data_IF_391967340448
#
_entry.id   IF_391967340448
#
_cell.length_a   1.000
_cell.length_b   1.000
_cell.length_c   1.000
_cell.angle_alpha   90.00
_cell.angle_beta   90.00
_cell.angle_gamma   90.00
#
_symmetry.space_group_name_H-M   'P 1'
#
loop_
_entity.id
_entity.type
_entity.pdbx_description
1 polymer ?
#
# COMPACT_ATOMS: atom_id res chain seq x y z
N UNK A 1 -12.82 -31.21 -30.86
CA UNK A 1 -13.06 -30.77 -29.71
C UNK A 1 -12.90 -29.52 -30.00
N UNK A 2 -14.76 -29.48 -28.64
CA UNK A 2 -15.06 -27.71 -28.38
C UNK A 2 -14.43 -26.74 -27.74
N UNK A 3 -13.83 -25.67 -28.08
CA UNK A 3 -12.85 -25.04 -26.99
C UNK A 3 -13.41 -24.94 -25.93
N UNK A 4 -13.26 -25.39 -24.65
CA UNK A 4 -13.68 -24.71 -23.41
C UNK A 4 -13.44 -22.98 -23.23
N UNK A 5 -14.78 -22.61 -23.43
CA UNK A 5 -14.60 -20.87 -23.59
C UNK A 5 -14.23 -21.01 -21.67
N UNK A 6 -13.26 -20.67 -21.59
CA UNK A 6 -12.59 -20.24 -19.93
C UNK A 6 -13.32 -18.77 -19.86
N UNK A 7 -14.50 -19.15 -18.84
CA UNK A 7 -15.02 -17.53 -18.38
C UNK A 7 -13.94 -16.43 -17.85
N UNK A 8 -13.66 -15.38 -18.35
CA UNK A 8 -13.10 -14.69 -17.80
C UNK A 8 -13.13 -14.38 -16.45
N UNK A 9 -12.52 -14.89 -15.58
CA UNK A 9 -12.57 -14.32 -13.87
C UNK A 9 -13.21 -12.83 -13.84
N UNK A 10 -13.61 -12.62 -13.21
CA UNK A 10 -14.26 -11.15 -12.72
C UNK A 10 -14.62 -11.07 -11.40
N UNK A 11 -14.79 -10.20 -10.86
CA UNK A 11 -14.61 -9.23 -9.51
C UNK A 11 -16.38 -10.32 -9.43
N UNK A 12 -16.32 -10.31 -7.90
CA UNK A 12 -17.26 -10.99 -7.79
C UNK A 12 -18.77 -9.54 -7.12
N UNK A 13 -18.14 -8.64 -6.95
CA UNK A 13 -19.10 -7.55 -6.49
C UNK A 13 -18.21 -6.42 -6.87
N UNK A 14 -19.05 -5.33 -6.96
CA UNK A 14 -18.53 -4.22 -6.45
C UNK A 14 -17.43 -3.47 -5.12
N UNK A 15 -18.51 -4.49 -4.11
CA UNK A 15 -17.45 -4.15 -2.96
C UNK A 15 -16.59 -5.57 -2.44
N UNK A 16 -16.58 -6.89 -3.53
CA UNK A 16 -15.03 -6.90 -3.42
C UNK A 16 -13.99 -6.66 -4.17
N UNK A 17 -14.03 -5.59 -5.42
CA UNK A 17 -13.15 -4.86 -6.34
C UNK A 17 -12.89 -3.63 -5.11
N UNK A 18 -13.75 -3.04 -4.70
CA UNK A 18 -12.95 -2.08 -3.73
C UNK A 18 -12.65 -2.54 -2.84
N UNK A 19 -12.63 -3.56 -1.74
CA UNK A 19 -11.99 -3.99 -1.13
C UNK A 19 -10.41 -4.43 -1.37
N UNK A 20 -10.39 -5.32 -2.06
CA UNK A 20 -9.05 -5.41 -2.81
C UNK A 20 -8.39 -4.45 -3.54
N UNK A 21 -8.91 -3.60 -3.95
CA UNK A 21 -8.14 -2.42 -4.45
C UNK A 21 -7.87 -1.28 -3.65
N UNK A 22 -8.46 -0.89 -2.19
CA UNK A 22 -7.94 -0.58 -1.19
C UNK A 22 -6.94 -1.82 -0.66
N UNK A 23 -7.28 -2.70 -0.41
CA UNK A 23 -6.02 -3.93 0.32
C UNK A 23 -4.49 -3.73 -0.62
N UNK A 24 -4.76 -3.43 -1.99
CA UNK A 24 -3.60 -3.70 -2.56
C UNK A 24 -2.72 -1.92 -2.53
N UNK A 25 -3.55 -0.82 -2.31
CA UNK A 25 -3.34 0.44 -2.09
C UNK A 25 -2.51 0.46 -0.70
N UNK A 26 -3.45 0.14 0.54
CA UNK A 26 -2.80 0.12 1.80
C UNK A 26 -2.06 -1.15 2.16
N UNK A 27 -0.94 -0.42 2.80
CA UNK A 27 0.47 -1.30 2.73
C UNK A 27 1.64 -0.77 3.75
N UNK A 28 2.94 -1.38 3.44
CA UNK A 28 4.19 -0.67 4.21
C UNK A 28 4.19 1.09 3.44
N UNK A 29 3.42 1.47 2.49
CA UNK A 29 3.52 3.16 2.03
C UNK A 29 2.81 3.41 3.14
N UNK A 30 1.96 3.13 3.78
CA UNK A 30 0.37 3.79 4.93
C UNK A 30 1.20 3.11 5.81
N UNK A 31 1.58 2.47 7.07
CA UNK A 31 1.96 2.23 7.75
C UNK A 31 3.26 2.86 8.20
N UNK A 32 4.49 2.64 7.46
CA UNK A 32 5.39 2.69 7.96
C UNK A 32 6.10 4.36 6.83
N UNK A 33 6.23 4.02 5.61
CA UNK A 33 6.83 5.15 4.88
C UNK A 33 5.95 6.25 5.03
N UNK A 34 4.64 6.60 5.20
CA UNK A 34 4.08 7.66 5.28
C UNK A 34 4.20 8.50 6.73
N UNK A 35 4.15 8.26 7.86
CA UNK A 35 4.61 8.62 8.94
C UNK A 35 6.15 9.11 9.12
N UNK A 36 7.17 8.07 8.72
CA UNK A 36 8.55 8.71 8.18
C UNK A 36 8.64 9.42 7.44
N UNK A 37 8.26 10.02 6.53
CA UNK A 37 8.27 10.74 5.53
C UNK A 37 7.63 12.30 5.78
N UNK A 38 6.73 12.29 6.71
CA UNK A 38 5.97 12.87 7.31
C UNK A 38 6.71 13.50 8.32
N UNK A 39 7.84 12.64 9.01
CA UNK A 39 8.81 13.10 10.44
C UNK A 39 9.92 14.26 9.92
N UNK A 40 10.21 13.51 8.91
CA UNK A 40 11.37 14.30 7.54
C UNK A 40 10.93 15.44 7.37
N UNK A 41 9.93 15.50 7.13
CA UNK A 41 9.24 16.93 6.02
C UNK A 41 8.20 17.76 6.55
N UNK A 42 8.62 18.28 8.29
CA UNK A 42 8.20 18.99 8.38
C UNK A 42 6.22 19.11 9.39
N UNK A 43 6.10 17.57 9.01
CA UNK A 43 4.11 17.54 9.49
C UNK A 43 3.38 17.69 9.10
N UNK A 44 2.09 18.45 9.82
CA UNK A 44 1.54 19.13 9.41
C UNK A 44 1.34 19.65 7.98
N UNK A 45 2.51 20.29 7.48
CA UNK A 45 2.60 21.12 6.17
C UNK A 45 2.98 19.99 5.24
N UNK A 46 3.63 18.80 5.03
CA UNK A 46 3.16 17.34 4.50
C UNK A 46 2.42 16.74 4.50
N UNK A 47 1.93 16.73 5.31
CA UNK A 47 0.42 16.27 5.44
C UNK A 47 -0.66 17.06 4.27
N UNK A 48 -0.32 18.14 4.33
CA UNK A 48 -1.21 19.33 3.37
C UNK A 48 -1.40 18.93 2.10
N UNK A 49 0.24 19.18 1.57
CA UNK A 49 1.17 19.36 0.29
C UNK A 49 0.26 17.85 -0.39
N UNK A 50 1.01 16.82 0.63
CA UNK A 50 0.42 15.37 -0.04
C UNK A 50 -0.75 14.89 0.06
N UNK A 51 -1.50 15.67 0.51
CA UNK A 51 -3.39 15.87 0.14
C UNK A 51 -3.51 16.10 -1.40
N UNK A 52 -3.03 17.19 -1.45
CA UNK A 52 -3.63 17.60 -2.43
C UNK A 52 -2.95 17.23 -3.67
N UNK A 53 -1.48 16.49 -3.45
CA UNK A 53 -1.12 15.44 -4.44
C UNK A 53 -1.73 14.22 -4.44
N UNK A 54 -1.97 13.58 -3.83
CA UNK A 54 -2.91 12.75 -3.64
C UNK A 54 -4.30 12.77 -4.72
N UNK A 55 -5.15 14.02 -4.32
CA UNK A 55 -6.36 14.51 -5.10
C UNK A 55 -5.76 14.93 -6.69
N UNK A 56 -5.21 15.52 -7.08
CA UNK A 56 -4.83 16.28 -8.14
C UNK A 56 -4.14 15.16 -8.95
N UNK A 57 -2.84 14.58 -8.08
CA UNK A 57 -2.15 13.44 -9.26
C UNK A 57 -2.67 12.29 -9.36
N UNK A 58 -2.91 12.20 -8.04
CA UNK A 58 -3.09 10.74 -7.73
C UNK A 58 -4.32 9.58 -8.16
N UNK A 59 -5.83 10.46 -7.50
CA UNK A 59 -6.73 10.11 -8.31
C UNK A 59 -6.79 10.42 -9.79
N UNK A 60 -6.58 10.82 -10.59
CA UNK A 60 -6.61 11.03 -12.13
C UNK A 60 -5.71 9.59 -12.35
N UNK A 61 -4.79 9.51 -12.15
CA UNK A 61 -3.37 8.68 -12.26
C UNK A 61 -3.90 7.17 -12.00
N UNK A 62 -4.76 7.27 -11.23
CA UNK A 62 -5.77 6.48 -10.59
C UNK A 62 -6.40 5.24 -11.61
N UNK A 63 -7.54 6.38 -11.83
CA UNK A 63 -8.57 6.51 -12.88
C UNK A 63 -7.73 6.25 -14.18
N UNK A 64 -7.31 6.62 -14.81
CA UNK A 64 -6.37 5.98 -16.06
C UNK A 64 -5.92 4.98 -15.72
N UNK A 65 -5.08 4.34 -14.89
CA UNK A 65 -4.97 2.77 -14.41
C UNK A 65 -6.11 1.77 -15.00
N UNK A 66 -6.89 2.12 -14.38
CA UNK A 66 -8.39 1.37 -13.75
C UNK A 66 -8.97 1.13 -15.14
N UNK A 67 -8.79 2.37 -15.88
CA UNK A 67 -9.58 2.76 -17.35
C UNK A 67 -8.51 1.85 -18.47
N UNK A 68 -7.39 2.09 -18.44
CA UNK A 68 -6.46 1.35 -19.51
C UNK A 68 -6.51 -0.35 -19.21
N UNK A 69 -6.97 -0.63 -17.41
CA UNK A 69 -7.04 -2.26 -17.54
C UNK A 69 -8.26 -2.76 -18.12
N UNK A 70 -9.42 -2.03 -17.58
CA UNK A 70 -10.87 -2.35 -17.85
C UNK A 70 -11.10 -2.34 -19.50
N UNK A 71 -10.15 -1.16 -20.16
CA UNK A 71 -10.39 -1.30 -21.80
C UNK A 71 -9.66 -2.55 -22.15
N UNK A 72 -8.49 -2.61 -21.95
CA UNK A 72 -7.31 -3.72 -22.39
C UNK A 72 -7.66 -5.21 -22.41
N UNK A 73 -8.06 -4.88 -21.17
CA UNK A 73 -8.79 -6.60 -20.62
C UNK A 73 -7.56 -7.67 -20.33
N UNK A 74 -6.24 -7.20 -20.31
CA UNK A 74 -5.28 -7.99 -20.58
C UNK A 74 -4.01 -7.96 -19.29
N UNK A 75 -2.98 -8.11 -19.55
CA UNK A 75 -1.78 -7.42 -18.74
C UNK A 75 -1.20 -6.26 -18.71
N UNK A 76 -0.69 -5.46 -17.72
CA UNK A 76 -0.85 -4.01 -18.46
C UNK A 76 0.28 -3.39 -19.40
N UNK A 77 0.48 -4.86 -19.87
CA UNK A 77 1.81 -4.08 -21.20
C UNK A 77 1.11 -4.67 -22.32
N UNK A 78 0.24 -5.68 -22.59
CA UNK A 78 -0.35 -6.26 -23.12
C UNK A 78 -2.05 -5.23 -23.50
N UNK A 79 -2.19 -5.22 -22.46
CA UNK A 79 -3.46 -4.09 -22.01
C UNK A 79 -2.98 -2.28 -22.97
N UNK A 80 -1.87 -1.60 -22.55
CA UNK A 80 -1.37 -0.75 -23.66
C UNK A 80 -1.38 -0.93 -24.51
N UNK A 81 -0.91 -2.02 -25.28
CA UNK A 81 -0.42 -2.03 -26.59
C UNK A 81 -1.94 -2.42 -27.56
N UNK A 82 -2.65 -3.17 -26.68
CA UNK A 82 -3.87 -3.48 -27.26
C UNK A 82 -4.58 -1.96 -27.89
N UNK A 83 -4.88 -0.81 -26.87
CA UNK A 83 -4.93 0.32 -26.97
C UNK A 83 -4.49 1.11 -27.52
N UNK A 84 -3.44 1.25 -28.27
CA UNK A 84 -2.40 1.79 -28.81
C UNK A 84 -2.81 1.44 -30.33
N UNK A 85 -2.89 0.42 -30.51
CA UNK A 85 -3.03 -0.18 -32.20
C UNK A 85 -4.65 0.21 -32.09
N UNK A 86 -5.80 0.15 -31.47
CA UNK A 86 -7.25 0.36 -31.48
C UNK A 86 -7.44 2.14 -31.71
N UNK A 87 -6.21 2.88 -31.66
CA UNK A 87 -6.25 4.37 -31.31
C UNK A 87 -5.10 4.79 -32.68
N UNK A 88 -4.64 3.86 -33.45
CA UNK A 88 -3.46 4.01 -34.46
C UNK A 88 -2.32 4.17 -34.16
N UNK A 89 -2.02 4.13 -32.75
CA UNK A 89 -0.32 4.50 -31.90
C UNK A 89 0.26 3.63 -32.20
N UNK A 90 1.93 3.83 -32.06
CA UNK A 90 2.91 2.73 -31.87
C UNK A 90 2.45 1.85 -30.59
N UNK A 91 2.51 0.31 -31.35
CA UNK A 91 2.87 -0.41 -29.81
C UNK A 91 4.47 -0.28 -29.37
N UNK A 92 5.03 0.48 -29.62
CA UNK A 92 6.29 0.89 -28.44
C UNK A 92 5.24 1.54 -27.02
N UNK A 93 4.46 1.61 -27.25
CA UNK A 93 3.80 2.19 -25.60
C UNK A 93 3.44 1.39 -25.22
N UNK A 94 3.90 -0.20 -25.06
CA UNK A 94 4.03 -1.28 -24.41
C UNK A 94 5.02 -1.14 -23.26
N UNK A 95 6.36 -0.26 -24.07
CA UNK A 95 7.08 -0.06 -22.47
C UNK A 95 6.51 0.55 -21.15
N UNK A 96 5.50 1.25 -21.35
CA UNK A 96 4.82 2.02 -20.29
C UNK A 96 4.48 0.55 -19.49
N UNK A 97 3.86 -0.47 -19.97
CA UNK A 97 2.92 -1.32 -18.96
C UNK A 97 4.56 -1.94 -18.89
N UNK A 98 5.38 -2.56 -19.49
CA UNK A 98 6.45 -3.26 -19.28
C UNK A 98 7.36 -2.37 -17.54
N UNK A 99 7.49 -1.05 -17.93
CA UNK A 99 8.74 -0.15 -16.93
C UNK A 99 7.44 -0.71 -15.91
N UNK A 100 6.57 -0.77 -15.66
CA UNK A 100 5.41 -0.34 -14.57
C UNK A 100 5.61 -1.68 -13.71
N UNK A 101 5.56 -3.04 -14.64
CA UNK A 101 5.65 -4.19 -14.26
C UNK A 101 7.58 -4.34 -13.47
N UNK A 102 8.43 -3.90 -14.43
CA UNK A 102 9.43 -3.95 -13.70
C UNK A 102 9.94 -3.22 -12.29
N UNK A 103 8.99 -1.84 -11.91
CA UNK A 103 8.93 -1.41 -10.63
C UNK A 103 8.26 -2.06 -9.56
N UNK A 104 7.05 -2.51 -9.72
CA UNK A 104 6.22 -3.34 -9.29
C UNK A 104 7.08 -4.85 -8.81
N UNK A 105 7.74 -5.49 -9.92
CA UNK A 105 9.14 -6.61 -9.38
C UNK A 105 10.20 -6.44 -8.55
N UNK A 106 10.76 -5.11 -8.84
CA UNK A 106 11.41 -4.55 -7.84
C UNK A 106 11.48 -4.05 -6.21
N UNK A 107 10.16 -3.93 -5.97
CA UNK A 107 9.50 -3.31 -5.17
C UNK A 107 9.04 -4.51 -4.57
N UNK A 108 8.89 -5.79 -5.33
CA UNK A 108 8.24 -6.93 -4.33
C UNK A 108 9.48 -7.66 -4.02
N UNK A 109 10.45 -7.35 -4.98
CA UNK A 109 11.96 -8.21 -4.07
C UNK A 109 11.99 -7.64 -2.26
N UNK A 110 11.91 -6.42 -2.05
CA UNK A 110 12.12 -5.62 -1.18
C UNK A 110 11.40 -5.64 0.07
N UNK A 111 9.70 -6.02 -0.58
CA UNK A 111 8.74 -6.14 0.59
C UNK A 111 8.72 -7.75 0.89
N UNK A 112 9.28 -8.52 -0.10
CA UNK A 112 9.19 -10.14 0.54
C UNK A 112 10.16 -9.80 1.75
N UNK A 113 11.40 -9.46 1.43
CA UNK A 113 11.63 -9.84 2.76
C UNK A 113 11.34 -8.68 3.87
N UNK A 114 10.88 -7.40 3.69
CA UNK A 114 10.43 -6.84 5.00
C UNK A 114 9.22 -7.72 5.45
N UNK A 115 7.87 -8.50 4.67
CA UNK A 115 7.34 -9.37 5.54
C UNK A 115 7.56 -10.49 6.19
N UNK A 116 8.89 -10.89 5.67
CA UNK A 116 10.16 -11.75 6.55
C UNK A 116 10.19 -11.20 7.89
N UNK A 117 10.95 -9.91 8.16
CA UNK A 117 10.81 -9.11 9.55
C UNK A 117 9.42 -9.11 10.11
N UNK A 118 8.46 -8.86 9.55
CA UNK A 118 7.57 -8.78 10.30
C UNK A 118 6.94 -10.32 10.83
N UNK A 119 6.98 -11.20 9.75
CA UNK A 119 6.37 -12.68 10.55
C UNK A 119 7.25 -12.94 11.62
N UNK A 120 8.56 -12.45 11.80
CA UNK A 120 9.65 -13.19 13.03
C UNK A 120 9.10 -12.54 13.93
N UNK A 121 8.93 -10.79 13.82
CA UNK A 121 9.06 -9.81 14.86
C UNK A 121 7.46 -10.54 15.60
N UNK A 122 6.49 -10.86 15.10
CA UNK A 122 5.19 -11.60 15.13
C UNK A 122 5.53 -12.69 15.66
N UNK A 123 6.37 -13.71 15.42
CA UNK A 123 6.55 -14.87 15.75
C UNK A 123 7.49 -14.73 17.62
N UNK A 124 7.84 -13.57 17.85
CA UNK A 124 8.81 -13.02 18.87
C UNK A 124 7.35 -12.55 19.32
N UNK A 125 7.08 -11.71 18.90
CA UNK A 125 5.49 -10.89 19.85
C UNK A 125 4.62 -11.98 20.71
N UNK A 126 5.04 -13.45 20.04
CA UNK A 126 4.02 -14.46 20.70
C UNK A 126 4.60 -15.39 21.57
N UNK A 127 5.50 -15.47 21.41
CA UNK A 127 6.65 -16.82 21.89
C UNK A 127 7.25 -15.78 23.26
N UNK A 128 8.21 -14.60 23.27
CA UNK A 128 8.94 -14.31 24.43
C UNK A 128 8.27 -13.26 25.03
N UNK A 129 7.81 -12.31 23.71
CA UNK A 129 6.87 -10.71 24.41
C UNK A 129 7.97 -9.62 24.21
N UNK A 130 7.73 -8.78 24.73
CA UNK A 130 8.87 -7.43 24.47
C UNK A 130 8.44 -6.77 25.95
N UNK A 131 8.22 -7.64 27.17
CA UNK A 131 8.83 -6.95 28.20
C UNK A 131 10.14 -6.47 28.24
N UNK A 132 9.76 -5.66 29.38
CA UNK A 132 12.24 -4.79 29.39
C UNK A 132 12.62 -4.57 28.41
N UNK A 133 12.10 -4.46 26.87
CA UNK A 133 12.77 -4.10 25.81
C UNK A 133 12.63 -2.27 25.95
N UNK A 134 14.15 -1.48 26.13
CA UNK A 134 14.35 -0.36 25.68
C UNK A 134 14.81 -0.70 24.09
N UNK A 135 15.27 1.09 24.27
CA UNK A 135 15.58 1.50 22.51
C UNK A 135 16.75 0.65 22.31
N UNK A 136 17.72 0.54 23.31
CA UNK A 136 19.17 -0.23 22.79
C UNK A 136 18.99 -1.86 22.44
N UNK A 137 17.79 -2.22 23.36
CA UNK A 137 17.95 -3.76 22.93
C UNK A 137 16.75 -3.96 22.00
N UNK A 138 16.04 -2.71 21.63
CA UNK A 138 15.46 -2.71 20.70
C UNK A 138 16.42 -3.21 19.03
N UNK A 139 17.49 -1.96 18.69
CA UNK A 139 18.05 -1.87 18.44
C UNK A 139 19.45 -3.23 17.89
N UNK A 140 19.50 -3.72 18.84
CA UNK A 140 20.23 -4.85 19.21
C UNK A 140 19.54 -6.01 18.55
N UNK A 141 18.27 -6.23 18.70
CA UNK A 141 17.41 -7.28 18.27
C UNK A 141 17.04 -7.45 17.00
N UNK A 142 17.18 -5.75 16.46
CA UNK A 142 16.44 -5.74 14.63
C UNK A 142 18.11 -5.67 14.04
N UNK A 143 19.33 -5.63 14.67
CA UNK A 143 20.34 -5.86 14.10
C UNK A 143 20.59 -7.37 14.17
N UNK A 144 20.32 -8.02 15.14
CA UNK A 144 20.96 -9.82 15.09
C UNK A 144 20.46 -10.31 14.15
N UNK A 145 18.92 -9.74 14.11
CA UNK A 145 17.92 -10.35 13.11
C UNK A 145 18.40 -9.98 11.61
N UNK A 146 19.35 -8.89 11.08
CA UNK A 146 19.38 -8.47 10.31
C UNK A 146 20.97 -9.23 9.68
N UNK A 147 21.72 -9.69 10.59
CA UNK A 147 22.71 -10.58 10.42
C UNK A 147 22.49 -11.94 10.27
N UNK A 148 21.59 -12.21 10.80
CA UNK A 148 20.80 -14.01 10.66
C UNK A 148 20.17 -14.46 9.28
N UNK A 149 21.09 -14.29 8.13
CA UNK A 149 20.93 -15.36 7.03
C UNK A 149 20.05 -16.50 7.16
N UNK A 150 20.01 -17.16 8.49
CA UNK A 150 18.87 -18.10 8.35
C UNK A 150 17.59 -17.53 8.60
N UNK A 151 17.56 -16.58 9.62
CA UNK A 151 16.14 -16.33 10.24
C UNK A 151 15.43 -15.70 8.64
N UNK A 152 16.10 -14.56 7.82
CA UNK A 152 15.90 -13.79 7.06
C UNK A 152 15.55 -14.39 5.95
N UNK A 153 16.30 -15.75 5.32
CA UNK A 153 16.19 -16.40 4.32
C UNK A 153 14.53 -16.98 4.55
N UNK A 154 14.57 -17.44 6.10
CA UNK A 154 13.28 -18.64 6.28
C UNK A 154 12.20 -17.99 6.42
N UNK A 155 12.22 -16.99 7.23
CA UNK A 155 10.73 -15.96 7.25
C UNK A 155 10.80 -15.56 6.22
N UNK A 156 11.13 -14.94 4.60
CA UNK A 156 11.38 -14.39 4.23
C UNK A 156 10.12 -15.65 2.55
N UNK A 157 11.09 -16.64 2.80
CA UNK A 157 9.92 -18.06 1.89
C UNK A 157 9.09 -18.52 2.48
N UNK A 158 8.98 -18.29 4.12
CA UNK A 158 7.26 -18.18 4.61
C UNK A 158 6.34 -17.34 3.84
N UNK A 159 6.92 -15.70 4.14
CA UNK A 159 5.87 -14.90 3.39
C UNK A 159 5.44 -15.00 1.82
N UNK A 160 6.62 -15.31 0.83
CA UNK A 160 6.22 -15.87 -0.34
C UNK A 160 4.92 -16.93 -0.33
N UNK A 161 5.28 -18.07 0.45
CA UNK A 161 4.46 -19.02 0.39
C UNK A 161 3.47 -18.83 0.87
N UNK A 162 3.39 -17.80 1.65
CA UNK A 162 1.66 -17.44 1.91
C UNK A 162 1.15 -16.55 1.17
N UNK A 163 1.75 -15.45 0.52
CA UNK A 163 1.36 -14.64 -0.77
C UNK A 163 0.95 -16.12 -2.11
N UNK A 164 1.95 -16.26 -2.21
CA UNK A 164 1.58 -17.44 -3.24
C UNK A 164 0.68 -18.45 -3.22
N UNK A 165 0.68 -18.97 -2.33
CA UNK A 165 -0.79 -19.60 -1.80
C UNK A 165 -2.07 -19.00 -2.21
N UNK A 166 -2.41 -17.99 -1.89
CA UNK A 166 -3.09 -16.80 -2.04
C UNK A 166 -3.34 -16.55 -3.41
N UNK A 167 -2.15 -15.94 -4.12
CA UNK A 167 -2.27 -15.80 -6.07
C UNK A 167 -2.70 -17.34 -6.31
N UNK A 168 -2.35 -18.41 -6.25
CA UNK A 168 -2.83 -19.26 -6.57
C UNK A 168 -4.05 -20.15 -6.44
N UNK A 169 -4.62 -19.14 -5.80
CA UNK A 169 -6.02 -19.84 -5.35
C UNK A 169 -6.94 -19.15 -6.37
N UNK A 170 -6.52 -18.01 -6.74
CA UNK A 170 -7.29 -16.69 -7.56
C UNK A 170 -7.62 -15.81 -7.57
N UNK A 171 -8.59 -15.09 -8.44
CA UNK A 171 -9.22 -13.91 -8.03
C UNK A 171 -10.13 -13.92 -6.99
N UNK A 172 -10.99 -14.42 -7.39
CA UNK A 172 -12.27 -14.88 -6.01
C UNK A 172 -11.76 -15.55 -4.55
N UNK A 173 -11.12 -16.46 -5.02
CA UNK A 173 -11.40 -17.65 -3.96
C UNK A 173 -9.87 -17.18 -3.04
N UNK A 174 -8.86 -16.21 -3.29
CA UNK A 174 -7.65 -16.37 -2.85
C UNK A 174 -7.57 -15.02 -2.78
N UNK A 175 -7.37 -13.49 -3.51
CA UNK A 175 -7.73 -12.52 -3.19
C UNK A 175 -8.60 -11.78 -2.48
N UNK A 176 -10.17 -12.36 -3.09
CA UNK A 176 -11.16 -11.34 -2.34
C UNK A 176 -11.20 -12.03 -1.17
N UNK A 177 -10.92 -13.39 -0.99
CA UNK A 177 -11.57 -13.76 0.36
C UNK A 177 -10.35 -13.58 1.23
N UNK A 178 -8.92 -13.36 0.97
CA UNK A 178 -7.80 -13.03 2.21
C UNK A 178 -8.18 -11.33 2.71
N UNK A 179 -8.43 -10.13 1.45
CA UNK A 179 -9.09 -8.90 1.28
C UNK A 179 -9.69 -8.66 2.53
N UNK A 180 -11.09 -9.50 1.88
CA UNK A 180 -12.42 -9.54 2.75
C UNK A 180 -12.26 -9.91 4.26
N UNK A 181 -10.95 -10.64 5.02
CA UNK A 181 -11.17 -10.83 6.27
C UNK A 181 -9.87 -9.80 6.63
N UNK A 182 -8.71 -9.52 6.21
CA UNK A 182 -7.66 -8.47 6.51
C UNK A 182 -7.60 -7.16 6.46
N UNK A 183 -8.63 -6.87 5.41
CA UNK A 183 -8.87 -5.23 5.79
C UNK A 183 -9.74 -4.56 6.97
N UNK A 184 -10.61 -5.12 7.25
CA UNK A 184 -11.77 -5.08 8.69
C UNK A 184 -10.52 -5.32 9.61
N UNK A 185 -9.77 -6.23 9.86
CA UNK A 185 -9.08 -7.03 11.08
C UNK A 185 -7.70 -5.39 10.84
N UNK A 186 -7.16 -4.95 10.06
CA UNK A 186 -6.37 -4.01 9.87
C UNK A 186 -6.91 -2.78 10.26
N UNK A 187 -8.02 -1.77 9.94
CA UNK A 187 -8.96 -0.94 10.61
C UNK A 187 -8.56 -1.42 12.06
N UNK A 188 -10.21 -2.38 12.46
CA UNK A 188 -9.79 -2.84 13.63
C UNK A 188 -8.78 -2.06 14.82
N UNK A 189 -7.67 -2.96 14.26
CA UNK A 189 -6.61 -3.12 14.52
C UNK A 189 -5.63 -1.15 14.85
N UNK A 190 -6.04 -0.61 13.92
CA UNK A 190 -5.24 0.88 14.03
C UNK A 190 -5.88 1.30 14.95
N UNK A 191 -7.45 1.06 14.65
CA UNK A 191 -8.20 2.27 15.74
C UNK A 191 -8.13 1.73 17.06
N UNK A 192 -8.04 0.50 16.71
CA UNK A 192 -7.66 0.13 18.89
C UNK A 192 -6.32 0.67 19.33
N UNK A 193 -5.34 0.60 18.66
CA UNK A 193 -3.66 1.53 18.94
C UNK A 193 -3.49 2.70 18.90
N UNK A 194 -4.72 3.98 17.86
CA UNK A 194 -5.30 4.88 18.20
C UNK A 194 -6.12 5.16 19.47
N UNK A 195 -6.65 4.92 19.44
CA UNK A 195 -7.36 5.00 20.97
C UNK A 195 -6.45 4.14 22.39
N UNK A 196 -5.78 3.47 22.32
CA UNK A 196 -4.91 3.15 23.25
C UNK A 196 -4.11 4.06 23.14
N UNK A 197 -3.14 4.42 22.50
CA UNK A 197 -2.40 5.45 22.52
C UNK A 197 -3.11 7.01 23.41
N UNK A 198 -4.24 7.29 22.68
CA UNK A 198 -4.69 8.19 23.05
C UNK A 198 -5.32 8.77 24.73
N UNK A 199 -5.34 7.39 25.65
CA UNK A 199 -4.95 7.34 27.03
C UNK A 199 -3.57 7.02 27.46
N UNK A 200 -3.11 6.50 26.85
CA UNK A 200 -1.66 6.30 27.21
C UNK A 200 -0.34 6.59 26.43
N UNK A 201 -0.06 7.52 26.03
CA UNK A 201 0.84 8.71 25.37
C UNK A 201 0.81 10.03 25.14
N UNK A 202 1.63 10.63 24.07
CA UNK A 202 1.65 11.62 23.93
C UNK A 202 0.52 12.54 22.63
N UNK A 203 -0.93 12.06 22.90
CA UNK A 203 -1.71 12.06 21.69
C UNK A 203 -2.00 13.24 21.37
N UNK A 204 -2.25 14.49 22.36
CA UNK A 204 -2.57 15.83 21.86
C UNK A 204 -1.05 16.51 21.27
N UNK A 205 -0.17 15.99 21.49
CA UNK A 205 1.51 16.11 20.79
C UNK A 205 1.36 16.38 19.38
N UNK A 206 1.10 14.91 19.12
CA UNK A 206 0.85 14.63 17.53
C UNK A 206 -0.26 14.73 17.06
N UNK A 207 -1.12 14.89 17.79
CA UNK A 207 -2.22 15.93 16.73
C UNK A 207 -2.18 17.01 16.28
N UNK A 208 -1.15 17.96 17.36
CA UNK A 208 -1.14 19.12 17.14
C UNK A 208 -0.20 18.92 16.13
N UNK A 209 0.95 18.32 16.27
CA UNK A 209 1.62 18.42 15.24
C UNK A 209 1.65 17.81 13.94
N UNK A 210 0.59 17.07 13.85
CA UNK A 210 0.10 16.26 12.65
C UNK A 210 -0.72 16.93 11.50
N UNK A 211 -1.37 18.00 12.67
CA UNK A 211 -2.66 19.02 11.76
C UNK A 211 -2.34 20.23 12.10
N UNK A 212 -1.28 20.73 12.56
CA UNK A 212 -1.12 22.44 12.74
C UNK A 212 0.17 22.51 11.34
N UNK A 213 -0.58 22.68 10.10
CA UNK A 213 1.05 23.04 8.94
C UNK A 213 1.25 24.35 9.31
N UNK A 214 3.04 23.78 9.84
CA UNK A 214 4.17 25.38 9.31
C UNK A 214 4.44 25.16 8.01
N UNK A 215 4.22 25.66 7.19
CA UNK A 215 4.17 26.13 5.65
C UNK A 215 5.66 26.89 5.82
N UNK A 216 6.52 27.16 6.76
CA UNK A 216 7.70 27.83 6.72
C UNK A 216 8.60 26.91 6.55
N UNK A 217 8.25 25.69 6.64
CA UNK A 217 8.96 24.37 6.17
C UNK A 217 8.75 23.60 5.12
N UNK A 218 8.13 24.11 4.10
CA UNK A 218 7.93 23.87 2.89
C UNK A 218 9.21 24.07 1.93
N UNK A 219 9.82 23.42 1.09
CA UNK A 219 10.47 23.82 0.32
C UNK A 219 10.34 22.75 -0.93
N UNK A 220 11.42 22.69 -2.49
CA UNK A 220 10.84 21.65 -3.49
C UNK A 220 11.64 19.99 -2.87
N UNK A 221 12.49 20.25 -2.26
CA UNK A 221 12.55 18.70 -1.34
C UNK A 221 10.98 17.95 -0.64
N UNK A 222 10.76 18.89 0.39
CA UNK A 222 9.38 18.09 0.76
C UNK A 222 8.44 18.45 -0.23
N UNK A 223 8.12 18.81 -1.83
CA UNK A 223 6.82 18.70 -2.65
C UNK A 223 7.11 17.88 -3.10
N UNK A 224 8.53 17.22 -3.58
CA UNK A 224 8.86 15.88 -4.15
C UNK A 224 8.63 14.92 -3.20
N UNK A 225 9.34 14.79 -2.58
CA UNK A 225 9.18 13.86 -1.16
C UNK A 225 7.00 13.18 -1.21
N UNK A 226 6.40 14.46 -0.71
CA UNK A 226 4.95 14.52 -1.03
C UNK A 226 4.35 13.64 -2.20
N UNK A 227 5.31 14.48 -3.80
CA UNK A 227 4.15 13.83 -4.95
C UNK A 227 4.73 12.02 -4.82
N UNK A 228 6.20 11.82 -4.56
CA UNK A 228 6.80 10.53 -4.30
C UNK A 228 5.67 9.73 -3.33
N UNK A 229 5.37 9.94 -1.95
CA UNK A 229 4.43 9.52 -1.44
C UNK A 229 3.23 9.16 -2.08
N UNK A 230 2.66 9.89 -2.14
CA UNK A 230 1.37 9.77 -3.34
C UNK A 230 1.04 9.11 -3.95
N UNK A 231 2.39 8.72 -4.67
CA UNK A 231 2.38 7.78 -5.98
C UNK A 231 3.03 6.25 -5.44
N UNK A 232 3.64 6.25 -4.32
CA UNK A 232 3.80 5.07 -3.43
C UNK A 232 2.81 4.75 -2.60
N UNK A 233 1.70 5.44 -2.36
CA UNK A 233 0.34 5.27 -0.93
C UNK A 233 -0.30 4.58 -1.75
N UNK A 234 -0.84 5.19 -2.83
CA UNK A 234 -1.77 4.68 -4.03
C UNK A 234 -1.24 3.58 -4.66
N UNK A 235 -0.20 3.16 -4.87
CA UNK A 235 0.69 1.92 -5.62
C UNK A 235 0.17 2.68 -7.30
N UNK A 236 0.19 3.55 -7.67
CA UNK A 236 -0.05 3.82 -9.09
C UNK A 236 1.35 4.33 -10.17
N UNK A 237 1.17 4.06 -10.76
CA UNK A 237 2.42 3.75 -11.83
C UNK A 237 3.14 2.15 -12.27
N UNK A 238 2.48 0.92 -11.05
CA UNK A 238 3.46 -0.31 -11.32
C UNK A 238 2.65 -0.72 -12.42
N UNK A 239 1.51 -0.35 -12.36
CA UNK A 239 0.43 -1.32 -13.38
C UNK A 239 -0.86 -2.19 -12.81
N UNK A 240 -0.58 -2.23 -11.46
CA UNK A 240 -1.18 -3.01 -10.40
C UNK A 240 -3.07 -3.05 -10.68
N UNK A 241 -2.94 -1.59 -10.67
CA UNK A 241 -4.40 -1.26 -10.55
C UNK A 241 -4.65 -1.31 -12.28
N UNK A 242 -3.81 -1.31 -12.86
CA UNK A 242 -4.37 -1.76 -14.10
C UNK A 242 -4.60 -3.33 -14.66
N UNK A 243 -4.09 -4.26 -13.70
CA UNK A 243 -4.17 -5.46 -13.41
C UNK A 243 -5.63 -5.60 -12.89
N UNK A 244 -5.85 -5.28 -12.29
CA UNK A 244 -7.15 -5.32 -10.95
C UNK A 244 -8.35 -4.57 -12.09
N UNK A 245 -7.89 -3.69 -13.00
CA UNK A 245 -9.12 -2.82 -13.75
C UNK A 245 -9.58 -4.04 -14.67
N UNK A 246 -8.23 -5.00 -15.06
CA UNK A 246 -8.80 -6.06 -16.69
C UNK A 246 -9.83 -6.86 -15.64
N UNK A 247 -10.35 -6.92 -14.53
CA UNK A 247 -11.19 -7.90 -14.18
C UNK A 247 -12.67 -6.86 -13.82
N UNK A 248 -12.58 -5.56 -14.13
CA UNK A 248 -13.40 -4.62 -13.63
C UNK A 248 -14.98 -4.54 -14.10
N UNK A 249 -15.93 -5.16 -13.94
CA UNK A 249 -17.04 -4.54 -14.62
C UNK A 249 -17.57 -3.58 -15.43
N UNK A 250 -17.94 -3.40 -16.73
CA UNK A 250 -18.44 -2.01 -17.02
C UNK A 250 -19.09 -0.96 -16.48
N UNK A 251 -20.53 -1.83 -15.60
CA UNK A 251 -21.44 -1.57 -14.98
C UNK A 251 -20.62 -0.80 -13.13
N UNK A 252 -19.12 -0.56 -12.98
CA UNK A 252 -18.58 -0.17 -11.94
C UNK A 252 -18.27 1.50 -12.69
N UNK A 253 -18.64 2.22 -11.85
CA UNK A 253 -18.26 3.85 -11.78
C UNK A 253 -16.46 4.26 -11.52
N UNK A 254 -15.83 4.20 -12.37
CA UNK A 254 -14.13 3.95 -11.98
C UNK A 254 -13.86 5.48 -11.59
N UNK A 255 -14.05 6.83 -11.52
CA UNK A 255 -14.40 8.01 -10.70
C UNK A 255 -14.55 7.54 -9.39
N UNK A 256 -16.08 7.35 -9.04
CA UNK A 256 -16.17 6.78 -7.89
C UNK A 256 -15.38 5.60 -6.96
N UNK A 257 -14.99 5.17 -7.99
CA UNK A 257 -13.99 3.85 -6.92
C UNK A 257 -13.00 4.48 -6.58
N UNK A 258 -12.39 4.80 -7.93
CA UNK A 258 -10.94 5.83 -7.82
C UNK A 258 -10.54 6.76 -6.27
N UNK A 259 -11.91 7.39 -6.25
CA UNK A 259 -11.84 8.37 -4.77
C UNK A 259 -11.99 7.64 -3.82
N UNK A 260 -12.99 6.26 -3.66
CA UNK A 260 -13.06 5.51 -2.46
C UNK A 260 -11.77 5.06 -2.54
N UNK A 261 -11.07 4.69 -3.21
CA UNK A 261 -10.06 3.59 -2.92
C UNK A 261 -8.91 5.11 -2.04
N UNK A 262 -8.71 6.07 -2.71
CA UNK A 262 -7.70 6.93 -3.09
C UNK A 262 -7.65 7.40 -1.33
N UNK A 263 -9.18 7.68 -0.85
CA UNK A 263 -9.85 8.14 0.72
C UNK A 263 -9.43 7.37 1.28
N UNK A 264 -9.81 6.26 1.38
CA UNK A 264 -9.61 4.90 2.69
C UNK A 264 -8.41 4.71 2.70
N UNK A 265 -7.10 4.57 1.38
CA UNK A 265 -5.43 4.94 1.88
C UNK A 265 -5.22 5.88 2.45
N UNK A 266 -5.75 7.38 2.27
CA UNK A 266 -5.50 8.55 2.66
C UNK A 266 -6.07 8.30 4.58
N UNK A 267 -6.82 7.50 5.03
CA UNK A 267 -7.45 7.35 6.21
C UNK A 267 -6.60 6.35 6.85
N UNK A 268 -5.89 5.29 6.43
CA UNK A 268 -4.92 4.62 6.91
C UNK A 268 -3.62 5.16 7.16
N UNK A 269 -3.23 6.14 6.17
CA UNK A 269 -2.07 6.67 6.26
C UNK A 269 -2.17 7.69 7.39
N UNK A 270 -3.38 8.60 8.20
CA UNK A 270 -3.27 9.59 8.83
C UNK A 270 -3.46 8.38 9.96
N UNK A 271 -4.61 7.08 10.32
CA UNK A 271 -4.69 6.84 11.56
C UNK A 271 -3.17 5.95 11.72
N UNK A 272 -2.16 5.58 10.86
CA UNK A 272 -0.97 5.25 11.06
C UNK A 272 0.11 6.43 11.78
N UNK A 273 -0.33 7.11 11.24
CA UNK A 273 0.19 8.51 12.06
C UNK A 273 -0.10 8.64 13.13
N UNK A 274 -1.46 8.52 13.52
CA UNK A 274 -1.84 8.67 15.09
C UNK A 274 -1.57 7.35 15.76
N UNK A 275 -1.12 6.42 15.38
CA UNK A 275 -0.81 4.92 15.98
C UNK A 275 0.77 5.69 16.09
N UNK A 276 1.89 5.74 15.40
CA UNK A 276 3.46 6.10 15.63
C UNK A 276 3.52 7.50 15.99
N UNK A 277 3.34 8.59 16.37
CA UNK A 277 3.49 9.75 16.52
C UNK A 277 3.32 9.85 18.41
N UNK A 278 2.12 9.58 18.60
CA UNK A 278 2.25 9.55 19.68
C UNK A 278 2.96 8.82 20.74
N UNK A 279 3.67 7.70 19.99
CA UNK A 279 4.72 6.95 20.84
C UNK A 279 6.00 7.31 20.99
N UNK A 280 6.12 8.36 19.46
CA UNK A 280 7.80 8.50 19.07
C UNK A 280 7.61 10.06 20.24
N UNK A 281 6.71 10.63 20.23
CA UNK A 281 6.73 11.83 21.50
C UNK A 281 6.84 11.58 23.03
N UNK A 282 6.19 10.22 23.15
CA UNK A 282 6.38 9.71 24.49
C UNK A 282 7.81 9.57 24.92
N UNK A 283 8.24 8.77 24.00
CA UNK A 283 9.39 8.31 24.14
C UNK A 283 10.83 9.03 24.12
N UNK A 284 10.46 10.50 22.76
CA UNK A 284 11.98 11.26 22.76
C UNK A 284 12.20 10.42 21.45
N UNK A 285 11.91 10.04 20.50
CA UNK A 285 12.64 9.16 19.08
C UNK A 285 12.48 9.87 18.12
#
# INVERSE_FOLDING_TARGET
>A
MAAVKLEKEVWSSRFAFLMASVGFAVGLGNIWRFPYVAGENGGGAFVVVYLICVLVIGVPVLMAELLIGRRGQSSPPIAVTNIAKENGKSERWKSVGGLGLLAAYTIEIIYSVIVGWVLWYLFKAVTTGFDGVDATIANANFEGMLRDSSIMITATFIGLAITGSVIYAGVQSGIEKAVRFMMPLLFLLLIGLATYNYFTASFYEAMSWLFTPDFSKIDGSTLLAAIGQAFFSIGVAMGGMMAYGAYLPRSVSIGRSAFIIVSADTVVAILAGLVIFPAVFKYGL
#
